data_IF_802340824607
#
_entry.id   IF_802340824607
#
_cell.length_a   1.000
_cell.length_b   1.000
_cell.length_c   1.000
_cell.angle_alpha   90.00
_cell.angle_beta   90.00
_cell.angle_gamma   90.00
#
_symmetry.space_group_name_H-M   'P 1'
#
loop_
_entity.id
_entity.type
_entity.pdbx_description
1 polymer ?
#
# COMPACT_ATOMS: atom_id res chain seq x y z
N UNK A 1 47.28 11.61 -42.90
CA UNK A 1 46.33 11.38 -43.10
C UNK A 1 46.27 9.95 -42.97
N UNK A 2 46.09 9.24 -42.17
CA UNK A 2 44.79 9.62 -40.76
C UNK A 2 45.12 8.75 -39.85
N UNK A 3 46.25 9.63 -38.41
CA UNK A 3 46.34 8.92 -37.05
C UNK A 3 45.16 9.72 -36.41
N UNK A 4 44.19 10.31 -37.11
CA UNK A 4 43.06 10.55 -36.05
C UNK A 4 41.81 9.98 -36.24
N UNK A 5 41.73 9.20 -37.25
CA UNK A 5 40.66 7.91 -36.86
C UNK A 5 40.60 6.75 -35.98
N UNK A 6 41.99 6.77 -35.52
CA UNK A 6 41.90 5.88 -34.03
C UNK A 6 41.83 5.59 -33.11
N UNK A 7 42.18 7.17 -32.46
CA UNK A 7 41.72 7.79 -31.33
C UNK A 7 40.44 8.21 -30.60
N UNK A 8 39.50 8.37 -31.65
CA UNK A 8 38.19 8.15 -31.48
C UNK A 8 37.25 7.03 -31.36
N UNK A 9 38.22 5.24 -32.20
CA UNK A 9 37.49 4.48 -31.77
C UNK A 9 38.10 3.97 -30.21
N UNK A 10 39.17 4.23 -29.78
CA UNK A 10 39.57 3.88 -28.68
C UNK A 10 38.79 4.57 -27.39
N UNK A 11 38.85 5.22 -27.69
CA UNK A 11 37.18 6.61 -26.70
C UNK A 11 35.70 6.11 -26.71
N UNK A 12 35.61 5.31 -27.94
CA UNK A 12 34.57 4.64 -28.10
C UNK A 12 34.53 3.56 -26.89
N UNK A 13 35.38 2.85 -27.49
CA UNK A 13 35.90 1.15 -26.45
C UNK A 13 35.98 1.19 -24.85
N UNK A 14 36.76 2.61 -24.27
CA UNK A 14 36.44 2.51 -23.24
C UNK A 14 35.60 3.76 -22.30
N UNK A 15 34.70 3.82 -22.97
CA UNK A 15 32.94 4.87 -22.44
C UNK A 15 32.77 4.14 -21.30
N UNK A 16 32.70 4.00 -19.88
CA UNK A 16 32.14 3.10 -19.18
C UNK A 16 30.85 3.22 -18.66
N UNK A 17 30.23 2.16 -18.53
CA UNK A 17 28.87 1.70 -18.96
C UNK A 17 27.88 2.45 -17.60
N UNK A 18 28.43 3.09 -17.17
CA UNK A 18 27.69 4.39 -16.37
C UNK A 18 26.94 5.48 -17.23
N UNK A 19 27.81 5.69 -18.06
CA UNK A 19 26.96 7.25 -19.00
C UNK A 19 26.05 6.50 -19.87
N UNK A 20 26.08 5.36 -20.02
CA UNK A 20 24.42 5.03 -20.93
C UNK A 20 23.56 4.53 -20.33
N UNK A 21 23.10 4.71 -18.86
CA UNK A 21 22.05 4.63 -17.78
C UNK A 21 21.37 5.66 -18.47
N UNK A 22 20.31 5.50 -18.88
CA UNK A 22 19.22 5.82 -19.28
C UNK A 22 18.30 5.83 -17.74
N UNK A 23 17.45 6.49 -17.49
CA UNK A 23 17.00 6.28 -16.15
C UNK A 23 16.87 5.28 -15.87
N UNK A 24 17.44 4.60 -14.41
CA UNK A 24 17.60 3.11 -14.01
C UNK A 24 16.04 2.81 -13.51
N UNK A 25 15.25 1.86 -14.23
CA UNK A 25 14.51 1.18 -13.58
C UNK A 25 14.25 1.31 -11.85
N UNK A 26 12.87 2.33 -11.74
CA UNK A 26 13.03 2.01 -10.31
C UNK A 26 13.00 0.86 -9.54
N UNK A 27 13.69 0.82 -8.69
CA UNK A 27 13.14 -0.87 -7.81
C UNK A 27 12.36 -0.88 -7.32
N UNK A 28 11.14 -1.75 -8.18
CA UNK A 28 10.23 -2.00 -7.48
C UNK A 28 9.62 -2.02 -6.12
N UNK A 29 10.67 -3.27 -5.70
CA UNK A 29 10.54 -3.05 -3.83
C UNK A 29 10.61 -1.87 -3.42
N UNK A 30 12.01 -0.87 -4.18
CA UNK A 30 12.34 0.26 -3.32
C UNK A 30 11.41 1.17 -3.18
N UNK A 31 10.74 1.43 -4.27
CA UNK A 31 8.94 2.16 -4.71
C UNK A 31 7.80 1.67 -3.00
N UNK A 32 8.16 0.41 -2.82
CA UNK A 32 6.83 0.02 -1.89
C UNK A 32 7.67 -0.04 -0.21
N UNK A 33 8.93 -0.05 -0.61
CA UNK A 33 9.78 -0.25 0.72
C UNK A 33 10.14 0.50 1.42
N UNK A 34 10.13 0.71 2.85
CA UNK A 34 10.19 1.40 4.26
C UNK A 34 11.33 2.73 3.35
N UNK A 35 11.25 3.92 3.62
CA UNK A 35 12.00 4.79 3.29
C UNK A 35 13.16 4.40 4.67
N UNK A 36 14.29 4.28 4.60
CA UNK A 36 15.50 4.25 5.44
C UNK A 36 15.76 5.90 6.23
N UNK A 37 15.52 6.04 7.20
CA UNK A 37 15.88 7.52 7.98
C UNK A 37 17.38 7.31 7.67
N UNK A 38 17.94 8.40 6.49
CA UNK A 38 18.74 9.33 6.20
C UNK A 38 18.26 10.13 7.15
N UNK A 39 18.93 10.09 8.50
CA UNK A 39 18.78 11.40 9.29
C UNK A 39 20.44 12.62 8.58
N UNK A 40 19.55 13.57 8.14
CA UNK A 40 20.29 14.38 7.59
C UNK A 40 20.82 15.04 8.75
N UNK A 41 22.38 15.35 8.40
CA UNK A 41 23.28 16.39 9.04
C UNK A 41 22.92 17.78 9.38
N UNK A 42 21.90 18.10 10.16
CA UNK A 42 22.03 19.38 10.96
C UNK A 42 23.52 19.73 11.62
N UNK A 43 24.28 20.52 10.89
CA UNK A 43 25.44 20.84 11.44
C UNK A 43 25.67 21.63 12.49
N UNK A 44 24.86 21.35 13.68
CA UNK A 44 24.93 22.26 15.12
C UNK A 44 26.63 22.66 15.31
N UNK A 45 26.88 23.50 14.67
CA UNK A 45 27.70 24.06 15.12
C UNK A 45 27.14 24.64 17.57
N UNK A 46 28.33 23.87 17.89
CA UNK A 46 28.18 24.41 19.37
C UNK A 46 28.42 25.48 19.71
N UNK A 47 27.52 26.21 19.87
CA UNK A 47 27.58 27.57 21.30
C UNK A 47 27.26 26.75 22.01
N UNK A 48 28.55 26.98 23.42
CA UNK A 48 28.56 26.61 24.72
C UNK A 48 27.76 28.46 25.41
N UNK A 49 26.52 27.99 25.75
CA UNK A 49 26.44 29.13 27.34
C UNK A 49 25.56 28.74 28.58
N UNK A 50 26.95 28.23 29.22
CA UNK A 50 26.36 27.69 30.75
C UNK A 50 25.19 29.06 31.44
N UNK A 51 24.74 28.61 32.16
CA UNK A 51 24.52 28.70 33.37
C UNK A 51 23.05 28.50 34.17
N UNK A 52 22.68 28.45 35.02
CA UNK A 52 21.51 28.78 36.60
C UNK A 52 20.97 27.43 37.07
N UNK A 53 21.46 27.12 37.93
CA UNK A 53 20.81 26.23 39.52
C UNK A 53 19.66 27.69 39.59
N UNK A 54 18.06 26.33 40.06
CA UNK A 54 17.95 26.40 41.32
C UNK A 54 16.59 25.38 41.71
N UNK A 55 15.71 24.44 42.33
CA UNK A 55 14.84 23.49 42.27
C UNK A 55 13.68 24.58 42.87
N UNK A 56 12.57 23.57 42.34
CA UNK A 56 11.68 23.91 43.28
C UNK A 56 10.31 22.87 43.26
N UNK A 57 10.26 22.17 44.70
CA UNK A 57 8.97 21.05 45.05
C UNK A 57 7.76 21.49 45.00
N UNK A 58 6.71 20.89 44.49
CA UNK A 58 5.24 21.16 44.93
C UNK A 58 4.10 20.04 44.24
N UNK A 59 4.16 18.71 44.92
CA UNK A 59 2.65 18.62 45.08
C UNK A 59 1.84 18.44 43.93
N UNK A 60 0.99 17.18 43.25
CA UNK A 60 -0.10 16.52 43.39
C UNK A 60 -1.04 17.73 42.66
N UNK A 61 -1.97 17.07 41.84
CA UNK A 61 -3.34 16.60 41.83
C UNK A 61 -3.57 16.35 40.68
N UNK A 62 -4.38 15.60 40.91
CA UNK A 62 -5.15 14.29 39.42
C UNK A 62 -6.55 14.84 39.57
N UNK A 63 -7.16 14.84 38.18
CA UNK A 63 -7.98 15.47 37.53
C UNK A 63 -8.16 14.19 36.79
N UNK A 64 -9.08 12.92 36.81
CA UNK A 64 -9.97 12.22 35.51
C UNK A 64 -10.99 12.64 35.70
N UNK A 65 -11.38 13.13 34.37
CA UNK A 65 -13.28 13.46 33.89
C UNK A 65 -13.51 12.16 33.30
N UNK A 66 -14.05 11.04 34.07
CA UNK A 66 -14.94 9.76 33.41
C UNK A 66 -16.20 10.56 32.94
N UNK A 67 -16.33 10.06 31.88
CA UNK A 67 -17.65 10.39 31.25
C UNK A 67 -18.58 9.16 31.74
N UNK A 68 -19.76 8.61 32.36
CA UNK A 68 -19.77 7.28 32.34
C UNK A 68 -21.69 8.06 31.71
N UNK A 69 -21.94 7.22 30.63
CA UNK A 69 -23.10 7.08 30.08
C UNK A 69 -24.03 6.29 30.72
N UNK A 70 -24.98 6.95 31.53
CA UNK A 70 -25.74 6.45 32.31
C UNK A 70 -27.11 5.74 30.85
N UNK A 71 -26.93 4.41 30.88
CA UNK A 71 -28.38 3.64 30.24
C UNK A 71 -29.63 4.28 30.91
N UNK A 72 -30.53 4.99 30.68
CA UNK A 72 -32.00 4.76 31.32
C UNK A 72 -32.88 3.97 30.47
N UNK A 73 -32.94 2.84 31.24
CA UNK A 73 -34.33 2.08 30.81
C UNK A 73 -35.58 2.38 31.16
N UNK A 74 -36.48 3.17 29.90
CA UNK A 74 -37.68 3.15 30.06
C UNK A 74 -38.87 1.71 30.10
N UNK A 75 -40.14 2.10 30.51
CA UNK A 75 -40.84 1.19 31.17
C UNK A 75 -41.98 0.54 29.59
N UNK A 76 -41.77 -0.80 29.39
CA UNK A 76 -42.51 -1.43 28.16
C UNK A 76 -43.98 -1.12 28.45
N UNK A 77 -44.65 -0.79 27.72
CA UNK A 77 -46.03 -0.75 27.37
C UNK A 77 -46.57 -1.80 26.25
N UNK A 78 -47.36 -2.57 26.74
CA UNK A 78 -47.69 -3.77 25.36
C UNK A 78 -48.74 -3.35 24.48
N UNK A 79 -48.13 -3.05 23.33
CA UNK A 79 -49.12 -2.64 21.99
C UNK A 79 -49.48 -3.99 21.46
N UNK A 80 -50.57 -4.56 20.54
CA UNK A 80 -51.11 -5.89 20.41
C UNK A 80 -50.65 -6.03 18.92
N UNK A 81 -50.42 -7.77 19.18
CA UNK A 81 -49.82 -8.26 17.78
C UNK A 81 -50.73 -8.25 16.71
N UNK A 82 -50.72 -7.33 15.41
CA UNK A 82 -51.57 -8.22 14.54
C UNK A 82 -51.09 -9.58 13.66
N UNK A 83 -52.16 -10.20 13.59
CA UNK A 83 -52.24 -11.39 12.99
C UNK A 83 -51.20 -12.15 11.75
N UNK A 84 -50.63 -13.05 11.34
CA UNK A 84 -49.57 -13.97 10.54
C UNK A 84 -50.49 -13.93 9.10
N UNK A 85 -50.34 -13.08 7.94
CA UNK A 85 -50.57 -13.73 6.86
C UNK A 85 -49.20 -14.16 6.09
N UNK A 86 -48.93 -15.89 6.60
CA UNK A 86 -48.40 -16.37 5.86
C UNK A 86 -47.71 -16.04 4.50
N UNK A 87 -46.83 -15.91 3.88
CA UNK A 87 -45.76 -15.52 2.62
C UNK A 87 -45.72 -16.96 2.49
N UNK A 88 -45.44 -17.63 1.10
CA UNK A 88 -44.79 -19.08 0.39
C UNK A 88 -43.06 -18.54 0.68
N UNK A 89 -42.75 -19.54 1.70
CA UNK A 89 -41.64 -19.79 1.59
C UNK A 89 -40.50 -19.59 0.49
N UNK A 90 -39.71 -18.77 0.04
CA UNK A 90 -38.75 -19.04 -0.62
C UNK A 90 -38.12 -20.31 -1.17
N UNK A 91 -38.35 -20.67 -1.95
CA UNK A 91 -37.92 -21.91 -2.27
C UNK A 91 -36.80 -22.18 -2.12
N UNK A 92 -35.67 -23.10 -1.38
CA UNK A 92 -34.69 -23.56 -1.67
C UNK A 92 -34.29 -23.99 -2.80
N UNK A 93 -32.90 -22.65 -3.24
CA UNK A 93 -32.59 -22.90 -4.35
C UNK A 93 -30.89 -23.83 -4.18
N UNK A 94 -30.90 -25.17 -4.47
CA UNK A 94 -29.15 -25.47 -4.41
C UNK A 94 -28.39 -24.83 -5.61
N UNK A 95 -27.60 -24.39 -5.40
CA UNK A 95 -26.38 -24.31 -6.41
C UNK A 95 -24.88 -23.26 -5.43
N UNK A 96 -24.11 -24.22 -4.65
CA UNK A 96 -23.45 -23.57 -4.35
C UNK A 96 -22.48 -23.77 -5.32
N UNK A 97 -22.13 -23.20 -6.54
CA UNK A 97 -21.43 -23.09 -7.52
C UNK A 97 -20.58 -22.17 -6.84
N UNK A 98 -18.64 -22.77 -7.19
CA UNK A 98 -17.50 -22.38 -6.31
C UNK A 98 -17.67 -21.07 -8.07
N UNK A 99 -17.62 -20.06 -6.67
CA UNK A 99 -17.41 -18.52 -7.43
C UNK A 99 -16.40 -18.07 -7.94
N UNK A 100 -16.30 -18.36 -9.32
CA UNK A 100 -15.06 -18.55 -10.09
C UNK A 100 -14.26 -17.19 -9.96
N UNK A 101 -12.71 -16.92 -9.88
CA UNK A 101 -12.26 -15.63 -9.61
C UNK A 101 -12.74 -14.46 -10.94
N UNK A 102 -12.44 -15.51 -12.09
CA UNK A 102 -13.35 -14.25 -13.08
C UNK A 102 -14.73 -13.89 -12.73
N UNK A 103 -15.67 -14.82 -12.25
CA UNK A 103 -17.04 -14.18 -12.33
C UNK A 103 -16.94 -13.32 -10.82
N UNK A 104 -16.19 -13.44 -10.03
CA UNK A 104 -15.81 -12.32 -8.72
C UNK A 104 -15.50 -10.84 -9.16
N UNK A 105 -14.51 -11.38 -10.17
CA UNK A 105 -13.54 -9.93 -10.70
C UNK A 105 -14.78 -8.90 -11.33
N UNK A 106 -15.47 -10.04 -12.63
CA UNK A 106 -16.66 -9.54 -13.20
C UNK A 106 -17.75 -8.69 -12.25
N UNK A 107 -18.23 -9.34 -11.76
CA UNK A 107 -19.08 -8.73 -10.45
C UNK A 107 -18.60 -7.59 -9.86
N UNK A 108 -17.27 -7.41 -9.16
CA UNK A 108 -16.78 -6.33 -8.55
C UNK A 108 -16.48 -4.89 -9.90
N UNK A 109 -16.29 -5.08 -10.93
CA UNK A 109 -16.30 -4.61 -12.24
C UNK A 109 -17.68 -4.01 -12.43
N UNK A 110 -18.87 -4.68 -12.18
CA UNK A 110 -20.27 -3.74 -12.51
C UNK A 110 -21.07 -3.08 -11.17
N UNK A 111 -20.24 -3.99 -10.17
CA UNK A 111 -20.54 -2.37 -8.77
C UNK A 111 -19.96 -1.30 -8.98
N UNK A 112 -18.10 -1.47 -9.46
CA UNK A 112 -17.69 0.07 -9.39
C UNK A 112 -18.06 1.08 -10.37
N UNK A 113 -18.28 0.49 -11.79
CA UNK A 113 -19.16 0.81 -12.37
C UNK A 113 -19.97 1.56 -12.00
N UNK A 114 -21.20 1.14 -11.37
CA UNK A 114 -22.68 1.99 -11.01
C UNK A 114 -21.98 2.72 -10.09
N UNK A 115 -21.09 3.38 -9.38
CA UNK A 115 -20.38 4.57 -8.68
C UNK A 115 -20.57 5.91 -9.62
N UNK A 116 -21.09 6.96 -9.22
CA UNK A 116 -21.16 7.91 -9.66
C UNK A 116 -19.43 8.56 -9.88
N UNK A 117 -19.29 9.11 -10.77
CA UNK A 117 -18.07 9.95 -11.55
C UNK A 117 -17.54 11.37 -10.30
N UNK A 118 -16.80 11.09 -9.34
CA UNK A 118 -16.95 12.18 -8.27
C UNK A 118 -15.75 12.72 -9.06
N UNK A 119 -15.02 14.51 -8.80
CA UNK A 119 -13.96 15.18 -8.67
C UNK A 119 -14.14 15.89 -7.99
N UNK A 120 -13.08 16.96 -7.42
CA UNK A 120 -12.65 17.55 -6.52
C UNK A 120 -11.42 18.02 -6.68
N UNK A 121 -10.59 19.02 -5.79
CA UNK A 121 -9.15 19.53 -6.11
C UNK A 121 -8.36 18.88 -5.68
N UNK A 122 -8.73 17.88 -4.42
CA UNK A 122 -7.93 16.71 -4.02
C UNK A 122 -8.23 15.68 -4.37
N UNK A 123 -7.65 14.35 -5.07
CA UNK A 123 -8.23 12.87 -4.47
C UNK A 123 -6.91 12.18 -2.96
N UNK A 124 -7.63 12.26 -2.33
CA UNK A 124 -7.13 11.73 -0.75
C UNK A 124 -7.14 10.38 -0.19
N UNK A 125 -6.13 9.96 -0.43
CA UNK A 125 -5.90 8.88 0.42
C UNK A 125 -5.73 8.45 1.37
N UNK A 126 -5.88 7.44 2.39
CA UNK A 126 -5.27 7.60 3.21
C UNK A 126 -5.16 5.59 3.67
N UNK A 127 -3.76 5.20 3.68
CA UNK A 127 -3.76 3.49 3.22
C UNK A 127 -2.62 3.74 4.15
N UNK A 128 -2.19 2.17 5.20
CA UNK A 128 -1.50 1.61 6.19
C UNK A 128 -0.85 0.99 4.99
N UNK A 129 0.29 0.81 5.37
CA UNK A 129 1.41 -0.43 4.56
C UNK A 129 1.95 -1.14 5.33
N UNK A 130 1.97 -2.39 5.80
CA UNK A 130 2.77 -2.68 7.01
C UNK A 130 3.76 -3.89 5.63
N UNK A 131 4.97 -4.21 6.08
CA UNK A 131 5.85 -5.26 5.90
C UNK A 131 7.14 -6.13 7.12
N UNK A 132 6.70 -7.23 6.52
CA UNK A 132 7.40 -8.38 7.17
C UNK A 132 8.55 -8.03 7.73
N UNK A 133 9.38 -8.29 8.59
CA UNK A 133 10.82 -8.40 8.83
C UNK A 133 11.03 -9.49 9.96
N UNK A 134 12.09 -10.45 9.57
CA UNK A 134 12.66 -11.05 10.34
C UNK A 134 13.89 -10.44 11.21
N UNK A 135 13.37 -10.87 12.66
CA UNK A 135 14.35 -9.83 13.91
C UNK A 135 14.25 -10.36 15.22
N UNK A 136 15.39 -10.45 16.07
CA UNK A 136 15.97 -11.16 17.24
C UNK A 136 17.29 -11.95 17.09
N UNK A 137 17.31 -12.78 17.90
CA UNK A 137 18.90 -13.25 18.21
C UNK A 137 18.82 -14.56 16.67
N UNK A 138 19.83 -15.05 16.16
CA UNK A 138 19.89 -15.63 15.00
C UNK A 138 19.23 -16.55 15.06
N UNK A 139 19.77 -17.37 16.47
CA UNK A 139 19.47 -18.56 16.57
C UNK A 139 17.48 -19.11 16.77
N UNK A 140 16.97 -18.15 17.30
CA UNK A 140 15.69 -18.23 16.88
C UNK A 140 14.92 -16.83 16.92
N UNK A 141 15.59 -16.46 15.37
CA UNK A 141 14.13 -15.50 14.98
C UNK A 141 13.17 -15.27 14.99
N UNK A 142 12.12 -14.17 15.16
CA UNK A 142 10.81 -14.05 14.89
C UNK A 142 10.62 -12.60 14.15
N UNK A 143 8.96 -13.08 13.64
CA UNK A 143 8.40 -11.91 13.02
C UNK A 143 8.00 -10.94 13.40
N UNK A 144 8.24 -9.65 12.76
CA UNK A 144 7.18 -8.35 13.46
C UNK A 144 6.75 -7.69 11.81
N UNK A 145 6.08 -7.06 12.26
CA UNK A 145 5.24 -5.93 11.26
C UNK A 145 5.47 -4.95 11.24
N UNK A 146 6.94 -4.29 10.19
CA UNK A 146 6.39 -2.91 10.46
C UNK A 146 4.96 -2.52 9.87
N UNK A 147 4.84 -1.29 10.56
CA UNK A 147 3.24 -0.58 9.87
C UNK A 147 3.95 0.99 9.62
N UNK A 148 2.86 1.75 8.92
CA UNK A 148 3.16 3.01 8.32
C UNK A 148 1.76 3.16 7.89
N UNK A 149 1.57 4.84 7.56
CA UNK A 149 -0.04 5.20 6.90
C UNK A 149 1.41 6.02 6.05
N UNK A 150 0.56 6.21 4.89
CA UNK A 150 0.56 7.47 3.61
C UNK A 150 -0.48 7.66 4.21
N UNK A 151 -0.37 9.27 4.04
CA UNK A 151 -1.67 10.04 3.61
C UNK A 151 -1.64 10.86 2.50
N UNK A 152 -2.26 10.69 1.27
CA UNK A 152 -1.72 11.47 0.10
C UNK A 152 -2.94 12.38 -0.16
N UNK A 153 -2.55 13.96 -0.27
CA UNK A 153 -3.77 14.58 -1.05
C UNK A 153 -3.05 15.05 -2.60
N UNK A 154 -3.45 14.03 -3.44
CA UNK A 154 -2.70 14.69 -4.98
C UNK A 154 -4.18 15.19 -6.24
N UNK A 155 -3.32 16.27 -5.68
CA UNK A 155 -3.69 17.50 -6.87
C UNK A 155 -4.32 17.14 -7.57
N UNK A 156 -5.77 17.33 -8.24
CA UNK A 156 -6.37 17.34 -9.30
C UNK A 156 -5.60 17.93 -10.69
N UNK A 157 -5.40 19.05 -10.89
CA UNK A 157 -4.72 19.85 -11.64
C UNK A 157 -3.59 20.79 -11.32
N UNK A 158 -3.27 21.47 -12.31
CA UNK A 158 -1.91 22.24 -12.14
C UNK A 158 -1.77 23.22 -11.27
N UNK A 159 -2.65 24.15 -11.05
CA UNK A 159 -3.08 24.92 -9.94
C UNK A 159 -2.67 24.61 -8.02
N UNK A 160 -2.70 23.58 -7.76
CA UNK A 160 -3.02 22.89 -6.54
C UNK A 160 -1.62 22.32 -6.92
N UNK A 161 -0.57 22.21 -5.63
CA UNK A 161 0.53 21.37 -5.22
C UNK A 161 -0.19 20.01 -4.51
N UNK A 162 0.50 19.06 -4.56
CA UNK A 162 0.08 17.76 -3.66
C UNK A 162 1.08 17.47 -2.60
N UNK A 163 0.45 17.02 -1.80
CA UNK A 163 0.97 16.29 -0.41
C UNK A 163 1.02 15.54 -0.26
N UNK A 164 2.03 14.72 0.79
CA UNK A 164 2.08 12.80 1.08
C UNK A 164 2.68 13.60 2.91
N UNK A 165 2.23 12.38 3.65
CA UNK A 165 2.54 12.58 4.79
C UNK A 165 2.49 11.35 5.28
N UNK A 166 3.39 11.13 5.95
CA UNK A 166 4.07 9.40 6.67
C UNK A 166 4.04 9.24 7.78
N UNK A 167 3.56 8.49 8.24
CA UNK A 167 3.62 8.18 10.02
C UNK A 167 4.02 7.18 10.07
N UNK A 168 5.10 6.69 10.97
CA UNK A 168 5.15 5.37 11.30
C UNK A 168 4.28 4.74 12.46
N UNK A 169 3.98 3.64 12.64
CA UNK A 169 3.09 3.14 13.41
C UNK A 169 3.87 2.14 14.27
N UNK A 170 5.14 1.56 14.88
CA UNK A 170 5.81 1.16 14.68
C UNK A 170 5.64 -0.54 14.39
N UNK A 171 7.01 -1.22 14.82
CA UNK A 171 7.10 -2.73 14.42
C UNK A 171 6.16 -3.37 15.47
N UNK A 172 5.17 -4.56 15.20
CA UNK A 172 4.55 -5.27 16.18
C UNK A 172 4.48 -6.94 15.79
N UNK A 173 5.14 -7.83 16.81
CA UNK A 173 5.14 -9.14 16.42
C UNK A 173 3.85 -9.53 15.75
N UNK A 174 4.17 -10.44 14.44
CA UNK A 174 3.70 -10.91 13.25
C UNK A 174 2.33 -11.81 13.50
N UNK A 175 2.46 -12.63 14.51
CA UNK A 175 2.02 -13.85 14.58
C UNK A 175 1.76 -14.27 16.54
N UNK A 176 0.93 -14.82 16.81
CA UNK A 176 0.83 -15.34 18.44
C UNK A 176 2.17 -15.83 18.78
N UNK A 177 2.84 -16.55 17.60
CA UNK A 177 3.41 -17.45 18.30
C UNK A 177 5.43 -16.30 18.13
N UNK A 178 5.21 -15.68 17.20
CA UNK A 178 5.94 -14.00 17.46
C UNK A 178 5.72 -13.51 18.25
N UNK A 179 4.62 -13.32 18.91
CA UNK A 179 4.66 -12.38 20.68
C UNK A 179 5.28 -13.13 21.50
N UNK A 180 4.98 -14.33 21.20
CA UNK A 180 5.70 -15.35 22.53
C UNK A 180 7.33 -15.58 22.20
N UNK A 181 7.48 -15.56 21.22
CA UNK A 181 9.12 -15.30 20.73
C UNK A 181 9.79 -14.18 21.38
N UNK A 182 8.93 -12.64 21.16
CA UNK A 182 9.36 -11.55 21.04
C UNK A 182 9.23 -11.37 22.95
N UNK A 183 8.37 -11.61 23.64
CA UNK A 183 8.42 -11.96 25.04
C UNK A 183 9.46 -12.63 25.68
N UNK A 184 9.94 -13.57 25.39
CA UNK A 184 11.05 -14.31 25.57
C UNK A 184 12.03 -13.97 25.44
N UNK A 185 12.37 -13.42 24.63
CA UNK A 185 13.66 -11.95 23.77
C UNK A 185 13.50 -10.72 24.85
N UNK A 186 12.76 -10.33 26.31
CA UNK A 186 12.73 -9.42 26.96
C UNK A 186 12.11 -8.31 26.14
N UNK A 187 11.25 -8.77 24.97
CA UNK A 187 10.42 -7.36 24.42
C UNK A 187 10.95 -6.30 24.34
N UNK A 188 11.97 -6.44 23.14
CA UNK A 188 13.10 -5.44 22.51
C UNK A 188 11.69 -3.95 21.72
N UNK A 189 12.25 -3.03 22.39
CA UNK A 189 11.63 -2.13 21.47
C UNK A 189 12.28 -1.78 20.23
N UNK A 190 13.22 -1.68 20.21
CA UNK A 190 14.49 -1.83 18.68
C UNK A 190 15.40 -2.82 18.59
N UNK A 191 15.32 -2.95 17.42
CA UNK A 191 15.90 -3.61 16.12
C UNK A 191 17.31 -2.98 15.70
N UNK A 192 18.22 -3.60 15.35
CA UNK A 192 19.05 -2.63 14.21
C UNK A 192 19.48 -4.15 12.69
N UNK A 193 19.19 -3.59 11.58
CA UNK A 193 19.46 -4.20 10.77
C UNK A 193 21.44 -4.37 9.99
N UNK A 194 21.75 -5.06 10.43
CA UNK A 194 23.16 -4.95 9.26
C UNK A 194 23.24 -4.45 8.08
N UNK A 195 23.35 -2.82 7.55
CA UNK A 195 23.47 -2.43 6.35
C UNK A 195 24.87 -2.65 5.71
N UNK A 196 25.17 -3.38 4.27
CA UNK A 196 25.97 -3.42 3.45
C UNK A 196 27.38 -1.87 4.03
N UNK A 197 28.37 -2.45 3.32
CA UNK A 197 29.63 -1.75 3.56
C UNK A 197 29.20 -0.15 3.01
N UNK A 198 29.51 1.09 3.60
CA UNK A 198 29.13 2.39 3.07
C UNK A 198 27.50 2.83 3.16
N UNK A 199 26.59 1.82 3.97
CA UNK A 199 25.08 2.32 4.19
C UNK A 199 25.29 2.70 5.62
N UNK A 200 23.83 3.39 6.10
CA UNK A 200 23.71 3.22 7.45
C UNK A 200 22.48 1.89 7.90
N UNK A 201 23.25 1.28 9.22
CA UNK A 201 22.25 -0.07 9.46
C UNK A 201 20.81 0.34 9.63
N UNK A 202 20.10 -0.34 9.37
CA UNK A 202 18.62 -0.10 9.35
C UNK A 202 17.90 0.12 10.76
N UNK A 203 17.28 0.62 11.74
CA UNK A 203 16.60 0.87 12.69
C UNK A 203 15.56 0.58 12.44
N UNK A 204 15.04 -0.48 13.09
CA UNK A 204 13.36 -1.10 13.32
C UNK A 204 12.96 -0.58 14.89
N UNK A 205 12.13 0.31 15.07
CA UNK A 205 11.06 0.80 16.49
C UNK A 205 9.96 0.35 16.11
N UNK A 206 9.59 -0.74 17.70
CA UNK A 206 8.69 -1.08 18.13
C UNK A 206 8.13 0.30 18.42
N UNK A 207 8.36 1.42 18.40
CA UNK A 207 7.14 2.87 18.76
C UNK A 207 7.06 3.15 17.25
N UNK A 208 5.76 3.66 17.33
CA UNK A 208 5.30 4.84 16.54
C UNK A 208 6.23 5.87 16.36
N UNK A 209 5.63 6.72 15.15
CA UNK A 209 6.58 8.35 14.92
C UNK A 209 5.19 9.26 14.99
N UNK A 210 6.24 10.53 14.98
CA UNK A 210 4.79 11.59 14.85
C UNK A 210 4.87 11.27 13.22
N UNK A 211 3.38 12.34 12.39
CA UNK A 211 3.31 12.25 11.10
C UNK A 211 4.60 13.67 10.92
N UNK A 212 4.69 13.43 9.52
CA UNK A 212 5.82 14.00 9.05
C UNK A 212 5.17 14.61 7.55
N UNK A 213 5.89 15.41 6.87
CA UNK A 213 5.51 15.80 5.35
C UNK A 213 7.16 15.39 4.83
N UNK A 214 6.36 14.47 3.82
CA UNK A 214 7.39 14.29 3.03
C UNK A 214 7.32 14.56 1.48
N UNK A 215 7.95 15.18 0.86
CA UNK A 215 8.44 15.78 -0.18
C UNK A 215 9.07 14.53 -0.83
N UNK A 216 8.94 14.08 -1.86
CA UNK A 216 9.13 12.59 -2.46
C UNK A 216 10.66 13.12 -3.08
N UNK A 217 11.85 12.46 -2.68
CA UNK A 217 12.75 13.16 -3.54
C UNK A 217 12.83 12.64 -5.37
N UNK A 218 13.05 13.83 -5.86
CA UNK A 218 12.64 13.37 -7.60
C UNK A 218 11.44 13.52 -7.86
N UNK A 219 10.33 13.55 -7.01
CA UNK A 219 8.85 13.57 -7.52
C UNK A 219 8.97 15.12 -7.55
N UNK A 220 9.18 16.27 -8.56
CA UNK A 220 8.38 16.99 -8.12
C UNK A 220 6.99 17.09 -8.36
N UNK A 221 6.57 17.84 -7.36
CA UNK A 221 4.93 18.01 -6.90
C UNK A 221 4.20 17.97 -7.86
N UNK A 222 4.41 17.50 -9.24
CA UNK A 222 3.20 17.67 -10.37
C UNK A 222 3.12 16.27 -10.92
N UNK A 223 4.10 14.96 -10.53
CA UNK A 223 3.63 13.83 -10.68
C UNK A 223 3.82 13.02 -9.07
N UNK A 224 3.47 12.37 -8.69
CA UNK A 224 3.24 11.66 -7.60
C UNK A 224 2.38 10.23 -7.90
N UNK A 225 1.75 10.04 -9.14
CA UNK A 225 1.28 9.05 -8.98
C UNK A 225 2.35 7.85 -9.98
N UNK A 226 2.31 6.66 -9.66
CA UNK A 226 2.86 5.91 -10.08
C UNK A 226 2.02 4.81 -10.87
N UNK A 227 2.32 3.64 -12.02
CA UNK A 227 1.38 3.18 -12.20
C UNK A 227 2.25 2.36 -13.66
N UNK A 228 3.05 0.73 -13.23
CA UNK A 228 3.55 -0.02 -13.51
C UNK A 228 4.97 0.41 -13.25
N UNK A 229 4.97 1.06 -12.08
CA UNK A 229 6.42 1.84 -11.62
C UNK A 229 7.27 2.46 -12.00
N UNK A 230 6.24 3.44 -13.19
CA UNK A 230 6.35 4.48 -13.53
C UNK A 230 5.52 6.07 -13.51
N UNK A 231 6.19 7.01 -13.46
CA UNK A 231 5.14 7.99 -12.89
C UNK A 231 4.54 7.99 -14.17
N UNK A 232 3.35 8.87 -13.57
CA UNK A 232 2.21 9.37 -14.78
C UNK A 232 1.50 10.19 -14.03
N UNK A 233 0.77 11.71 -15.08
CA UNK A 233 0.61 12.51 -14.63
C UNK A 233 -1.29 12.19 -14.54
N UNK A 234 -1.67 13.03 -13.66
CA UNK A 234 -3.25 13.20 -13.04
C UNK A 234 -3.75 13.37 -14.89
N UNK A 235 -3.41 13.74 -15.66
CA UNK A 235 -4.15 14.20 -17.09
C UNK A 235 -3.78 12.28 -17.99
N UNK A 236 -2.92 12.06 -17.86
CA UNK A 236 -2.54 10.66 -18.00
C UNK A 236 -3.79 9.90 -17.67
N UNK A 237 -3.75 9.93 -16.26
CA UNK A 237 -4.45 9.13 -15.72
C UNK A 237 -6.28 8.53 -15.61
N UNK A 238 -6.27 10.46 -16.15
CA UNK A 238 -7.31 10.83 -16.43
C UNK A 238 -7.93 10.47 -17.67
N UNK A 239 -7.12 10.53 -18.90
CA UNK A 239 -7.21 9.89 -20.35
C UNK A 239 -6.62 8.72 -20.47
N UNK A 240 -6.91 7.55 -18.85
CA UNK A 240 -6.55 5.98 -19.33
C UNK A 240 -7.87 6.03 -20.23
N UNK A 241 -8.30 4.71 -21.04
CA UNK A 241 -8.74 3.75 -22.14
C UNK A 241 -9.71 2.73 -20.81
N UNK A 242 -11.07 2.62 -20.59
CA UNK A 242 -12.06 2.18 -20.45
C UNK A 242 -12.56 0.91 -20.63
N UNK A 243 -11.98 0.94 -21.74
CA UNK A 243 -12.26 -0.06 -22.42
C UNK A 243 -10.72 -1.55 -22.34
N UNK A 244 -11.47 -2.84 -21.47
CA UNK A 244 -10.27 -3.57 -20.68
C UNK A 244 -8.94 -3.74 -22.00
N UNK A 245 -9.40 -4.36 -23.30
CA UNK A 245 -8.27 -4.65 -24.31
C UNK A 245 -7.51 -3.06 -24.29
N UNK A 246 -8.14 -1.29 -24.69
CA UNK A 246 -7.51 -0.88 -24.32
C UNK A 246 -6.50 -0.65 -23.85
N UNK A 247 -6.92 -0.83 -22.70
CA UNK A 247 -5.89 -0.59 -21.14
C UNK A 247 -4.80 -1.34 -21.06
N UNK A 248 -5.17 -2.73 -21.49
CA UNK A 248 -4.15 -3.85 -21.60
C UNK A 248 -3.33 -3.10 -22.54
N UNK A 249 -3.66 -2.68 -23.79
CA UNK A 249 -2.68 -2.53 -24.98
C UNK A 249 -1.82 -1.11 -24.59
N UNK A 250 -2.16 -0.17 -23.62
CA UNK A 250 -1.80 0.64 -23.36
C UNK A 250 -0.96 0.48 -22.10
N UNK A 251 -0.63 -0.67 -21.16
CA UNK A 251 -0.11 -0.83 -19.82
C UNK A 251 1.21 -1.73 -20.56
N UNK A 252 0.86 -2.30 -21.56
CA UNK A 252 1.91 -3.48 -22.05
C UNK A 252 3.01 -2.31 -23.40
N UNK A 253 2.38 -1.28 -23.65
CA UNK A 253 2.94 0.09 -24.31
C UNK A 253 4.07 0.63 -23.52
N UNK A 254 3.26 0.70 -22.28
CA UNK A 254 4.12 1.20 -20.92
C UNK A 254 5.57 -0.04 -20.63
N UNK A 255 4.87 -0.62 -20.24
CA UNK A 255 6.13 -1.81 -19.90
C UNK A 255 7.17 -2.09 -20.92
N UNK A 256 6.83 -2.01 -22.93
CA UNK A 256 7.93 -2.48 -23.51
C UNK A 256 9.27 -1.58 -23.23
N UNK A 257 8.72 -0.15 -23.07
CA UNK A 257 9.67 1.14 -22.38
C UNK A 257 10.41 0.80 -21.19
N UNK A 258 10.21 -0.30 -20.07
CA UNK A 258 11.10 -0.39 -19.17
C UNK A 258 12.57 -0.97 -18.97
N UNK A 259 12.51 -2.30 -20.21
CA UNK A 259 13.18 -3.27 -19.69
C UNK A 259 13.07 -4.06 -19.13
N UNK A 260 12.01 -4.43 -18.75
CA UNK A 260 11.67 -5.23 -17.29
C UNK A 260 11.38 -6.79 -17.87
N UNK A 261 12.68 -7.75 -17.35
CA UNK A 261 12.27 -8.82 -17.30
C UNK A 261 11.04 -9.64 -16.84
N UNK A 262 10.04 -9.25 -16.05
CA UNK A 262 9.05 -9.64 -15.57
C UNK A 262 8.04 -9.81 -16.43
N UNK A 263 7.42 -10.92 -16.08
CA UNK A 263 6.49 -11.52 -17.17
C UNK A 263 5.02 -10.63 -17.27
N UNK A 264 4.70 -10.33 -18.29
CA UNK A 264 3.58 -9.37 -19.15
C UNK A 264 2.19 -9.54 -18.04
N UNK A 265 1.99 -11.14 -17.80
CA UNK A 265 1.05 -11.18 -16.67
C UNK A 265 1.24 -10.62 -15.50
N UNK A 266 2.19 -10.62 -14.60
CA UNK A 266 2.69 -10.71 -13.58
C UNK A 266 2.64 -8.37 -13.63
N UNK A 267 3.07 -8.45 -14.53
CA UNK A 267 3.62 -6.49 -14.72
C UNK A 267 1.66 -6.18 -15.12
N UNK A 268 1.24 -6.32 -15.67
CA UNK A 268 -0.68 -6.52 -16.04
C UNK A 268 -1.21 -6.58 -14.74
N UNK A 269 -0.87 -7.38 -13.79
CA UNK A 269 -1.99 -7.84 -13.12
C UNK A 269 -1.37 -6.70 -11.93
N UNK A 270 -0.66 -6.71 -11.65
CA UNK A 270 -0.09 -5.34 -10.66
C UNK A 270 -0.26 -3.65 -10.99
N UNK A 271 0.18 -3.54 -12.66
CA UNK A 271 -0.27 -2.27 -12.89
C UNK A 271 -2.44 -1.97 -12.57
N UNK A 272 -2.77 -3.51 -13.89
CA UNK A 272 -4.12 -2.93 -13.01
C UNK A 272 -4.46 -3.15 -11.32
N UNK A 273 -3.51 -3.50 -10.49
CA UNK A 273 -3.97 -3.65 -9.08
C UNK A 273 -3.76 -2.28 -8.62
N UNK A 274 -2.59 -1.79 -9.16
CA UNK A 274 -2.70 -0.22 -8.79
C UNK A 274 -4.21 0.75 -8.95
N UNK A 275 -4.56 0.55 -10.06
CA UNK A 275 -5.87 0.89 -10.29
C UNK A 275 -6.72 1.00 -9.60
N UNK A 276 -7.13 -0.39 -9.25
CA UNK A 276 -8.48 -0.54 -8.42
C UNK A 276 -8.08 -0.14 -7.27
N UNK A 277 -7.26 -0.14 -6.58
CA UNK A 277 -6.58 0.31 -5.29
C UNK A 277 -6.54 1.72 -4.86
N UNK A 278 -5.94 2.85 -5.11
CA UNK A 278 -5.99 3.62 -4.78
C UNK A 278 -5.44 5.11 -5.72
N UNK A 279 -5.42 4.66 -7.02
CA UNK A 279 -5.65 5.57 -8.14
C UNK A 279 -6.56 6.31 -8.42
N UNK A 280 -6.78 8.01 -8.66
CA UNK A 280 -7.85 8.41 -9.04
C UNK A 280 -7.97 8.30 -10.40
N UNK A 281 -8.88 6.90 -10.61
CA UNK A 281 -9.43 7.27 -12.12
C UNK A 281 -11.00 6.85 -11.89
N UNK A 282 -11.34 6.84 -13.15
CA UNK A 282 -13.21 6.75 -13.02
C UNK A 282 -13.58 5.75 -13.03
N UNK A 283 -14.88 5.83 -12.57
CA UNK A 283 -15.53 4.07 -12.37
C UNK A 283 -15.15 3.00 -13.61
N UNK A 284 -15.33 3.92 -14.39
CA UNK A 284 -15.32 2.91 -15.88
C UNK A 284 -14.07 2.46 -16.36
N UNK A 285 -12.87 2.97 -15.50
CA UNK A 285 -11.08 2.63 -15.91
C UNK A 285 -11.23 1.79 -14.93
N UNK A 286 -11.83 2.05 -13.93
CA UNK A 286 -11.67 0.87 -12.65
C UNK A 286 -12.49 -0.13 -13.02
N UNK A 287 -13.23 0.17 -13.55
CA UNK A 287 -14.06 -1.42 -13.85
C UNK A 287 -13.66 -2.29 -15.50
N UNK A 288 -13.04 -1.63 -16.01
CA UNK A 288 -11.88 -2.15 -16.89
C UNK A 288 -10.78 -2.44 -16.51
N UNK A 289 -9.64 -2.25 -15.61
CA UNK A 289 -8.61 -2.91 -14.62
C UNK A 289 -9.25 -4.05 -13.55
N UNK A 290 -10.43 -4.18 -13.41
CA UNK A 290 -11.14 -5.64 -12.45
C UNK A 290 -11.50 -6.59 -14.28
N UNK A 291 -11.88 -6.01 -15.47
CA UNK A 291 -12.29 -6.84 -16.39
C UNK A 291 -10.86 -7.68 -17.05
N UNK A 292 -9.88 -6.65 -17.27
CA UNK A 292 -8.27 -7.00 -17.73
C UNK A 292 -7.32 -8.14 -16.49
N UNK A 293 -8.18 -7.89 -15.19
CA UNK A 293 -7.12 -8.86 -14.12
C UNK A 293 -8.30 -10.13 -13.97
N UNK A 294 -9.71 -10.04 -14.54
CA UNK A 294 -10.50 -11.41 -14.81
C UNK A 294 -10.30 -11.64 -16.34
N UNK A 295 -8.91 -12.17 -17.08
CA UNK A 295 -9.32 -12.38 -18.49
C UNK A 295 -7.41 -12.92 -18.04
N UNK A 296 -6.82 -12.74 -17.15
CA UNK A 296 -5.58 -12.95 -16.79
C UNK A 296 -5.49 -14.90 -16.81
N UNK A 297 -4.16 -15.02 -17.07
CA UNK A 297 -4.22 -16.61 -16.76
C UNK A 297 -3.54 -16.51 -15.50
N UNK A 298 -4.01 -17.92 -14.74
CA UNK A 298 -3.55 -18.27 -13.42
C UNK A 298 -3.84 -17.23 -12.40
N UNK A 299 -5.07 -16.58 -12.39
CA UNK A 299 -6.08 -16.21 -11.33
C UNK A 299 -6.41 -16.71 -10.73
N UNK A 300 -6.65 -17.31 -9.42
CA UNK A 300 -7.44 -17.99 -8.41
C UNK A 300 -8.53 -17.16 -7.20
N UNK A 301 -9.41 -17.84 -7.29
CA UNK A 301 -10.21 -17.21 -6.10
C UNK A 301 -9.79 -18.08 -4.68
N UNK A 302 -9.84 -17.24 -3.50
CA UNK A 302 -9.02 -18.08 -2.48
C UNK A 302 -10.77 -17.95 -1.37
N UNK A 303 -11.99 -17.75 -1.91
CA UNK A 303 -13.08 -17.26 -1.24
C UNK A 303 -13.07 -15.77 -0.48
N UNK A 304 -13.61 -16.19 0.85
CA UNK A 304 -13.69 -15.57 2.12
C UNK A 304 -12.87 -15.13 3.08
N UNK A 305 -11.89 -13.67 2.79
CA UNK A 305 -10.96 -13.59 3.88
C UNK A 305 -11.44 -12.25 4.78
N UNK A 306 -10.41 -11.81 5.43
CA UNK A 306 -10.51 -11.40 6.49
C UNK A 306 -9.11 -10.11 6.22
N UNK A 307 -9.32 -8.83 5.90
CA UNK A 307 -8.20 -8.36 6.12
C UNK A 307 -7.24 -7.39 7.25
N UNK A 308 -6.25 -6.75 7.32
CA UNK A 308 -5.04 -6.24 8.75
C UNK A 308 -6.18 -5.56 9.09
N UNK A 309 -7.13 -4.98 8.52
CA UNK A 309 -7.92 -4.41 9.83
C UNK A 309 -9.56 -4.85 10.28
N UNK A 310 -9.31 -6.37 10.36
CA UNK A 310 -10.37 -7.18 10.19
C UNK A 310 -11.93 -6.97 9.44
N UNK A 311 -11.62 -6.09 8.55
CA UNK A 311 -12.61 -6.11 7.31
C UNK A 311 -13.04 -7.77 6.49
N UNK A 312 -14.22 -8.24 6.07
CA UNK A 312 -14.22 -9.30 5.54
C UNK A 312 -14.25 -8.87 4.07
N UNK A 313 -13.82 -9.45 3.33
CA UNK A 313 -13.31 -9.69 1.46
C UNK A 313 -13.77 -10.75 1.17
N UNK A 314 -13.35 -10.61 0.32
CA UNK A 314 -13.47 -11.53 -1.35
C UNK A 314 -12.51 -11.52 -1.79
N UNK A 315 -11.10 -12.67 -2.06
CA UNK A 315 -9.59 -12.49 -2.70
C UNK A 315 -9.44 -13.07 -3.84
N UNK A 316 -8.85 -12.49 -4.80
CA UNK A 316 -8.62 -13.29 -5.95
C UNK A 316 -6.65 -13.12 -5.82
N UNK A 317 -6.25 -14.24 -6.68
CA UNK A 317 -4.90 -14.00 -6.10
C UNK A 317 -3.89 -14.66 -7.67
N UNK A 318 -2.87 -13.79 -7.79
CA UNK A 318 -1.75 -14.26 -8.52
C UNK A 318 -0.76 -14.60 -7.90
N UNK A 319 -0.18 -15.92 -8.30
CA UNK A 319 0.58 -17.08 -8.29
C UNK A 319 1.47 -16.92 -9.04
N UNK A 320 2.90 -16.15 -8.66
CA UNK A 320 4.25 -16.36 -9.61
C UNK A 320 4.88 -17.22 -9.34
N UNK A 321 6.34 -17.68 -9.75
CA UNK A 321 7.52 -17.87 -9.18
C UNK A 321 8.18 -16.85 -9.37
N UNK A 322 9.12 -16.51 -8.23
CA UNK A 322 9.78 -15.39 -8.27
C UNK A 322 11.34 -15.64 -8.77
N UNK A 323 12.20 -14.70 -9.09
CA UNK A 323 14.11 -14.73 -9.53
C UNK A 323 14.42 -16.43 -8.71
N UNK A 324 13.83 -16.00 -6.76
CA UNK A 324 14.69 -17.29 -6.31
C UNK A 324 14.10 -18.92 -6.18
N UNK A 325 13.39 -18.99 -7.28
CA UNK A 325 12.60 -20.33 -7.38
C UNK A 325 11.45 -20.25 -6.31
N UNK A 326 11.31 -19.47 -5.22
CA UNK A 326 10.13 -18.89 -4.37
C UNK A 326 8.97 -18.82 -4.91
N UNK A 327 7.48 -19.36 -4.65
CA UNK A 327 6.13 -19.13 -4.82
C UNK A 327 5.95 -17.69 -4.39
N UNK A 328 5.92 -16.63 -4.72
CA UNK A 328 4.74 -15.66 -4.38
C UNK A 328 3.78 -15.70 -4.66
N UNK A 329 2.73 -15.10 -3.92
CA UNK A 329 1.36 -15.15 -4.38
C UNK A 329 0.92 -13.55 -3.52
N UNK A 330 0.46 -12.83 -4.46
CA UNK A 330 -0.34 -11.28 -4.85
C UNK A 330 -1.90 -11.61 -4.50
N UNK A 331 -2.50 -11.23 -3.26
CA UNK A 331 -3.61 -11.14 -3.61
C UNK A 331 -4.20 -10.01 -3.35
N UNK A 332 -5.35 -9.65 -3.98
CA UNK A 332 -6.76 -8.50 -3.97
C UNK A 332 -7.85 -8.48 -3.16
N UNK A 333 -7.79 -7.97 -2.10
CA UNK A 333 -9.10 -8.16 -1.31
C UNK A 333 -10.41 -7.22 -1.73
N UNK A 334 -11.37 -7.95 -2.03
CA UNK A 334 -12.39 -6.82 -2.28
C UNK A 334 -13.46 -6.56 -1.86
N UNK A 335 -14.03 -5.38 -1.20
CA UNK A 335 -15.59 -5.98 -0.97
C UNK A 335 -16.78 -6.47 -1.51
N UNK A 336 -16.85 -7.06 -1.46
CA UNK A 336 -18.03 -8.06 -2.24
C UNK A 336 -19.31 -7.01 -2.19
N UNK A 337 -19.40 -5.79 -1.30
CA UNK A 337 -20.77 -5.52 -1.47
C UNK A 337 -20.92 -3.95 -2.31
N UNK A 338 -19.59 -3.56 -2.50
CA UNK A 338 -19.39 -2.20 -2.85
C UNK A 338 -18.18 -2.68 -4.45
N UNK A 339 -17.49 -3.58 -4.62
CA UNK A 339 -16.97 -4.28 -5.78
C UNK A 339 -15.07 -3.19 -5.02
N UNK A 340 -14.71 -2.40 -4.80
CA UNK A 340 -14.04 -1.62 -3.79
C UNK A 340 -13.02 -2.93 -3.32
N UNK A 341 -11.52 -2.16 -3.94
CA UNK A 341 -10.44 -2.96 -3.30
C UNK A 341 -10.61 -2.61 -1.75
N UNK A 342 -10.07 -3.28 -0.72
CA UNK A 342 -9.91 -3.35 0.92
C UNK A 342 -8.27 -3.19 0.56
N UNK A 343 -7.78 -4.39 -0.18
CA UNK A 343 -6.04 -4.39 0.45
C UNK A 343 -5.76 -5.01 -0.68
N UNK A 344 -4.44 -4.61 -0.43
CA UNK A 344 -3.08 -5.63 -0.87
C UNK A 344 -2.25 -6.60 -0.25
N UNK A 345 -2.25 -7.71 -0.55
CA UNK A 345 -1.13 -8.60 0.12
C UNK A 345 -0.20 -9.12 -0.50
N UNK A 346 1.03 -9.49 -0.05
CA UNK A 346 2.06 -9.91 -0.67
C UNK A 346 2.76 -11.78 0.03
N UNK A 347 2.37 -12.29 -0.30
CA UNK A 347 2.33 -14.04 0.32
C UNK A 347 3.55 -14.38 -0.10
N UNK A 348 4.78 -15.14 0.82
CA UNK A 348 5.82 -16.31 -0.04
C UNK A 348 4.90 -17.40 0.33
N UNK A 349 4.97 -18.13 -0.17
CA UNK A 349 4.23 -19.68 -0.26
C UNK A 349 5.29 -20.59 -0.19
N UNK A 350 4.96 -21.60 0.73
CA UNK A 350 6.18 -22.87 0.92
C UNK A 350 5.45 -24.02 2.09
N UNK A 351 6.44 -24.28 2.63
CA UNK A 351 5.51 -25.30 3.90
C UNK A 351 4.60 -24.82 5.12
N UNK A 352 4.98 -23.17 5.22
CA UNK A 352 4.30 -22.54 5.76
C UNK A 352 4.52 -21.40 4.96
N UNK A 353 2.91 -20.59 4.77
CA UNK A 353 2.37 -19.50 4.04
C UNK A 353 2.78 -18.10 4.91
N UNK A 354 3.23 -17.18 4.28
CA UNK A 354 4.12 -16.03 5.15
C UNK A 354 3.54 -15.04 4.51
N UNK A 355 3.41 -14.07 4.96
CA UNK A 355 3.29 -12.74 4.72
C UNK A 355 3.70 -11.73 4.67
N UNK A 356 4.50 -11.21 3.59
CA UNK A 356 5.49 -10.35 3.42
C UNK A 356 5.13 -9.35 3.37
N UNK A 357 4.06 -8.85 3.14
CA UNK A 357 3.74 -7.41 3.06
C UNK A 357 2.32 -7.03 2.79
N UNK A 358 1.40 -5.75 3.12
CA UNK A 358 0.52 -5.64 2.82
C UNK A 358 0.13 -4.25 2.41
N UNK A 359 -0.65 -4.00 1.64
CA UNK A 359 -1.89 -2.25 1.73
C UNK A 359 -3.45 -2.26 2.31
N UNK A 360 -3.27 -1.69 2.98
CA UNK A 360 -4.66 -1.44 3.49
C UNK A 360 -5.27 0.09 3.36
N UNK A 361 -6.35 -0.39 2.01
CA UNK A 361 -6.91 0.98 2.29
C UNK A 361 -8.04 1.75 2.98
N UNK A 362 -7.63 2.39 3.93
CA UNK A 362 -8.25 2.90 5.29
C UNK A 362 -9.61 4.13 4.52
N UNK A 363 -9.62 4.90 3.60
CA UNK A 363 -10.19 5.79 2.81
C UNK A 363 -9.28 6.44 1.27
N UNK A 364 -10.15 6.68 0.64
CA UNK A 364 -10.04 6.72 -0.99
C UNK A 364 -10.97 7.46 -1.39
N UNK A 365 -10.65 8.88 -1.61
CA UNK A 365 -12.13 9.98 -1.94
C UNK A 365 -11.75 11.21 -2.38
N UNK A 366 -12.50 12.14 -3.43
CA UNK A 366 -12.13 13.24 -3.70
C UNK A 366 -12.79 14.17 -2.30
N UNK A 367 -11.91 15.38 -2.31
CA UNK A 367 -12.02 16.79 -1.68
C UNK A 367 -11.86 17.55 -2.23
N UNK A 368 -12.57 19.31 -1.86
CA UNK A 368 -12.17 20.22 -2.02
C UNK A 368 -11.49 21.00 -0.76
N UNK A 369 -11.59 20.60 -0.05
CA UNK A 369 -10.48 20.80 1.26
C UNK A 369 -9.23 20.82 1.67
N UNK A 370 -8.67 22.36 2.33
CA UNK A 370 -7.47 22.54 1.93
C UNK A 370 -6.73 20.93 2.87
N UNK A 371 -5.50 21.01 2.04
CA UNK A 371 -4.82 20.15 2.37
C UNK A 371 -4.04 20.37 4.38
N UNK A 372 -3.96 19.10 4.93
CA UNK A 372 -3.69 19.71 6.64
C UNK A 372 -2.53 20.43 6.77
N UNK A 373 -2.11 21.23 7.34
CA UNK A 373 -1.08 22.26 7.84
C UNK A 373 -0.13 21.50 8.84
N UNK A 374 1.40 21.95 8.34
CA UNK A 374 2.62 21.09 8.86
C UNK A 374 2.63 21.11 10.06
#
# INVERSE_FOLDING_TARGET
MSRHRDVLRVLSEARPAQLDRGPRPIDLAAVTAFPQETGGRASRRRLVLAAGLVPAVAAAAAVMVMVTVMVAQSPATPTPQPTLTQRPAPVDTPADTPVTARGLLLVAAEQVAADEAAGGRYWVTRIENGETRQVGPKARPYDVVIRMIDEKWLASGPKDRSWVFFQSMGAAPATAADEQAWKRDGSPARWTEPAPKGMKPVIISAKGGPRRLRTPDGLSGKDIHLLGGQPITSAELSALPADPSALKAYLLRKHAGTGSLESENAYLFWSANALVLDLPVTPEVRAAAYKLIAGLKGITSLGTVTDQHGRKGVAVAYTRRGDSGALGQIRLIIDPRTGHALAEESWSLGGRDKLMSYTVVISAAWSDDAPPKE
#
